data_IF_088812526952
#
_entry.id   IF_088812526952
#
_cell.length_a   1.000
_cell.length_b   1.000
_cell.length_c   1.000
_cell.angle_alpha   90.00
_cell.angle_beta   90.00
_cell.angle_gamma   90.00
#
_symmetry.space_group_name_H-M   'P 1'
#
loop_
_entity.id
_entity.type
_entity.pdbx_description
1 polymer ?
#
# COMPACT_ATOMS: atom_id res chain seq x y z
N UNK A 1 -14.88 -4.60 8.56
CA UNK A 1 -13.89 -4.12 7.43
C UNK A 1 -14.30 -4.27 6.19
N UNK A 2 -14.45 -2.77 5.54
CA UNK A 2 -14.54 -3.33 4.41
C UNK A 2 -13.12 -3.40 2.87
N UNK A 3 -13.09 -4.11 2.08
CA UNK A 3 -12.36 -4.25 1.44
C UNK A 3 -12.78 -3.98 -0.33
N UNK A 4 -12.34 -3.63 -0.95
CA UNK A 4 -12.36 -3.39 -2.51
C UNK A 4 -13.06 -5.22 -3.17
N UNK A 5 -13.59 -5.07 -3.76
CA UNK A 5 -14.45 -6.18 -4.79
C UNK A 5 -13.61 -6.71 -5.78
N UNK A 6 -12.67 -6.17 -5.75
CA UNK A 6 -11.55 -6.80 -7.23
C UNK A 6 -10.89 -8.12 -7.00
N UNK A 7 -10.63 -8.06 -5.77
CA UNK A 7 -9.73 -8.77 -6.06
C UNK A 7 -9.33 -9.74 -4.24
N UNK A 8 -9.18 -11.06 -4.27
CA UNK A 8 -9.60 -11.96 -3.32
C UNK A 8 -8.31 -11.41 -2.11
N UNK A 9 -8.58 -11.56 -1.03
CA UNK A 9 -8.04 -11.35 0.15
C UNK A 9 -7.35 -12.56 0.93
N UNK A 10 -6.20 -12.46 1.16
CA UNK A 10 -5.34 -12.01 0.32
C UNK A 10 -4.93 -12.34 -0.84
N UNK A 11 -4.53 -11.46 -1.29
CA UNK A 11 -4.50 -11.33 -3.28
C UNK A 11 -2.82 -12.51 -3.57
N UNK A 12 -3.49 -13.15 -4.62
CA UNK A 12 -3.18 -13.77 -5.94
C UNK A 12 -1.53 -13.90 -5.76
N UNK A 13 -1.46 -12.75 -6.30
CA UNK A 13 -0.72 -11.63 -6.76
C UNK A 13 -0.38 -10.41 -6.79
N UNK A 14 -0.55 -9.36 -7.19
CA UNK A 14 0.13 -7.39 -7.00
C UNK A 14 -1.85 -7.50 -6.79
N UNK A 15 -1.72 -6.74 -5.08
CA UNK A 15 -2.87 -6.18 -4.75
C UNK A 15 -2.38 -5.55 -3.79
N UNK A 16 -2.30 -4.21 -3.54
CA UNK A 16 -1.42 -3.79 -2.38
C UNK A 16 -2.42 -3.42 -1.12
N UNK A 17 -3.80 -2.90 -1.35
CA UNK A 17 -4.93 -2.74 -0.82
C UNK A 17 -5.16 -3.96 -0.25
N UNK A 18 -5.19 -4.79 -0.99
CA UNK A 18 -5.82 -6.18 -0.23
C UNK A 18 -4.72 -6.61 0.63
N UNK A 19 -3.66 -6.79 -0.09
CA UNK A 19 -2.65 -6.97 1.09
C UNK A 19 -2.39 -6.58 2.91
N UNK A 20 -2.44 -5.46 2.82
CA UNK A 20 -3.09 -4.24 3.59
C UNK A 20 -4.32 -4.97 4.80
N UNK A 21 -5.50 -4.87 4.03
CA UNK A 21 -6.44 -5.27 4.57
C UNK A 21 -5.97 -6.34 5.24
N UNK A 22 -5.67 -7.57 4.53
CA UNK A 22 -5.51 -8.83 5.10
C UNK A 22 -4.55 -9.13 6.24
N UNK A 23 -3.60 -8.34 6.28
CA UNK A 23 -2.16 -8.53 7.55
C UNK A 23 -2.82 -7.34 8.35
N UNK A 24 -3.91 -6.25 8.29
CA UNK A 24 -4.31 -5.44 9.21
C UNK A 24 -5.31 -6.64 10.18
N UNK A 25 -6.43 -6.82 9.13
CA UNK A 25 -7.70 -8.37 9.80
C UNK A 25 -7.23 -9.14 10.46
N UNK A 26 -6.28 -10.00 10.23
CA UNK A 26 -5.31 -10.69 11.12
C UNK A 26 -4.62 -10.50 11.86
N UNK A 27 -4.24 -9.16 12.24
CA UNK A 27 -3.61 -8.80 13.53
C UNK A 27 -4.44 -8.42 14.24
N UNK A 28 -5.34 -7.76 13.78
CA UNK A 28 -6.96 -7.02 14.86
C UNK A 28 -7.91 -8.64 15.15
N UNK A 29 -7.72 -9.72 14.91
CA UNK A 29 -8.59 -10.80 14.97
C UNK A 29 -7.35 -11.37 15.84
N UNK A 30 -6.33 -11.31 16.11
CA UNK A 30 -5.00 -12.03 16.87
C UNK A 30 -5.13 -11.42 18.33
N UNK A 31 -5.90 -9.97 18.45
CA UNK A 31 -5.80 -8.82 19.28
C UNK A 31 -7.02 -9.06 19.72
N UNK A 32 -7.87 -10.10 19.75
CA UNK A 32 -9.27 -10.02 20.03
C UNK A 32 -10.20 -9.36 19.51
N UNK A 33 -10.17 -8.52 18.48
CA UNK A 33 -11.38 -7.89 18.28
C UNK A 33 -12.06 -8.90 17.06
N UNK A 34 -13.39 -8.97 17.32
CA UNK A 34 -14.39 -9.18 16.35
C UNK A 34 -14.67 -8.70 15.22
N UNK A 35 -13.82 -9.49 14.14
CA UNK A 35 -13.96 -8.54 12.81
C UNK A 35 -14.71 -9.70 11.89
N UNK A 36 -15.72 -8.79 10.65
CA UNK A 36 -16.11 -9.26 9.92
C UNK A 36 -15.92 -8.53 8.26
N UNK A 37 -15.37 -8.98 7.66
CA UNK A 37 -14.36 -8.79 6.41
C UNK A 37 -15.61 -9.02 5.29
N UNK A 38 -15.87 -7.76 4.41
CA UNK A 38 -16.52 -7.49 3.75
C UNK A 38 -15.66 -7.59 2.40
N UNK A 39 -15.56 -8.34 1.39
CA UNK A 39 -14.75 -8.50 0.43
C UNK A 39 -14.76 -9.53 -0.81
N UNK A 40 -14.03 -9.48 -1.80
CA UNK A 40 -14.08 -10.36 -2.94
C UNK A 40 -14.57 -11.86 -2.99
N UNK A 41 -15.04 -12.50 -3.39
CA UNK A 41 -15.30 -14.08 -3.83
C UNK A 41 -13.84 -14.50 -3.64
N UNK A 42 -13.45 -15.77 -3.05
CA UNK A 42 -12.12 -16.15 -2.89
C UNK A 42 -11.72 -15.81 -2.50
N UNK A 43 -11.84 -14.83 -0.95
CA UNK A 43 -11.38 -14.32 0.23
C UNK A 43 -11.20 -15.32 1.03
N UNK A 44 -9.84 -15.45 1.87
CA UNK A 44 -9.78 -16.14 2.88
C UNK A 44 -9.39 -15.19 3.83
N UNK A 45 -9.78 -15.69 5.52
CA UNK A 45 -9.01 -15.11 6.48
C UNK A 45 -9.76 -16.00 7.86
N UNK A 46 -8.80 -15.20 8.97
CA UNK A 46 -9.19 -15.94 10.48
C UNK A 46 -10.23 -14.92 10.65
N UNK A 47 -10.76 -13.94 10.05
CA UNK A 47 -11.91 -13.09 10.16
C UNK A 47 -13.46 -13.78 9.49
N UNK A 48 -14.31 -13.14 9.96
CA UNK A 48 -16.10 -13.73 9.42
C UNK A 48 -15.93 -13.32 7.97
N UNK A 49 -15.46 -14.15 7.33
CA UNK A 49 -15.78 -13.90 5.96
C UNK A 49 -16.85 -13.63 5.21
N UNK A 50 -17.66 -12.41 4.47
CA UNK A 50 -18.87 -12.14 3.48
C UNK A 50 -18.58 -11.65 2.42
N UNK A 51 -19.05 -12.32 1.98
CA UNK A 51 -18.97 -12.09 -0.02
C UNK A 51 -19.90 -11.48 -0.51
N UNK A 52 -20.10 -10.47 -0.91
CA UNK A 52 -21.64 -10.06 -1.75
C UNK A 52 -22.14 -10.03 -2.78
N UNK A 53 -20.65 -10.42 -3.97
CA UNK A 53 -20.81 -10.54 -5.29
C UNK A 53 -20.49 -11.69 -5.42
N UNK A 54 -21.61 -12.36 -6.65
CA UNK A 54 -21.24 -14.01 -7.25
C UNK A 54 -19.53 -14.59 -7.74
N UNK A 55 -18.89 -13.41 -8.06
CA UNK A 55 -17.53 -13.71 -8.83
C UNK A 55 -16.63 -12.25 -8.55
N UNK A 56 -15.32 -12.52 -8.34
CA UNK A 56 -14.61 -10.90 -8.97
C UNK A 56 -14.59 -10.49 -9.97
N UNK A 57 -14.04 -9.31 -10.20
CA UNK A 57 -13.90 -8.69 -11.63
C UNK A 57 -12.42 -7.58 -11.54
N UNK A 58 -11.48 -8.26 -11.29
CA UNK A 58 -10.22 -8.02 -11.97
C UNK A 58 -9.62 -7.15 -12.51
N UNK A 59 -10.13 -7.61 -13.96
CA UNK A 59 -10.27 -6.83 -15.07
C UNK A 59 -10.95 -5.13 -15.09
N UNK A 60 -11.74 -4.99 -14.13
CA UNK A 60 -12.62 -3.76 -14.36
C UNK A 60 -12.06 -3.10 -13.24
N UNK A 61 -11.51 -2.86 -12.27
CA UNK A 61 -10.83 -2.00 -11.18
C UNK A 61 -11.24 -0.71 -12.38
N UNK A 62 -11.82 0.07 -11.10
CA UNK A 62 -12.09 1.48 -11.17
C UNK A 62 -13.32 1.35 -12.36
N UNK A 63 -13.99 0.81 -12.79
CA UNK A 63 -15.45 0.66 -12.52
C UNK A 63 -17.02 0.88 -11.42
N UNK A 64 -17.35 1.47 -11.80
CA UNK A 64 -18.10 1.99 -10.24
C UNK A 64 -19.44 1.16 -10.26
N UNK A 65 -19.83 -0.03 -11.06
CA UNK A 65 -20.99 -0.46 -10.84
C UNK A 65 -20.66 -1.58 -9.25
N UNK A 66 -19.52 -2.33 -9.72
CA UNK A 66 -19.66 -3.62 -8.89
C UNK A 66 -19.04 -2.76 -6.99
N UNK A 67 -18.62 -1.73 -7.26
CA UNK A 67 -18.12 -1.18 -6.21
C UNK A 67 -19.23 -0.87 -5.43
N UNK A 68 -19.90 0.03 -6.56
CA UNK A 68 -21.48 0.62 -5.90
C UNK A 68 -22.06 -0.81 -5.08
N UNK A 69 -22.44 -1.73 -5.96
CA UNK A 69 -23.49 -2.79 -5.64
C UNK A 69 -22.97 -3.47 -4.10
N UNK A 70 -21.16 -3.79 -3.97
CA UNK A 70 -20.84 -4.07 -2.68
C UNK A 70 -20.96 -3.32 -2.05
N UNK A 71 -20.42 -1.89 -1.91
CA UNK A 71 -20.70 -1.18 -0.86
C UNK A 71 -22.27 -1.15 -0.49
N UNK A 72 -22.93 -1.18 -1.37
CA UNK A 72 -24.62 -0.93 -0.93
C UNK A 72 -25.05 -1.98 -0.13
N UNK A 73 -24.94 -3.26 -0.77
CA UNK A 73 -25.39 -4.69 0.42
C UNK A 73 -24.13 -4.48 1.57
N UNK A 74 -23.28 -4.31 1.74
CA UNK A 74 -22.60 -4.34 2.90
C UNK A 74 -23.08 -3.53 3.61
N UNK A 75 -23.50 -2.02 3.26
CA UNK A 75 -24.55 -0.98 4.16
C UNK A 75 -25.91 -1.72 4.67
N UNK A 76 -26.73 -2.18 3.66
CA UNK A 76 -27.26 -3.16 4.11
C UNK A 76 -27.47 -4.22 5.15
N UNK A 77 -26.27 -5.05 4.82
CA UNK A 77 -26.31 -5.83 5.95
C UNK A 77 -25.63 -5.44 7.55
N UNK A 78 -25.05 -4.28 7.33
CA UNK A 78 -24.68 -3.44 8.44
C UNK A 78 -25.50 -2.84 9.41
N UNK A 79 -26.70 -2.10 8.69
CA UNK A 79 -28.19 -1.95 9.23
C UNK A 79 -29.01 -2.85 9.58
N UNK A 80 -28.83 -4.20 8.89
CA UNK A 80 -29.82 -5.42 9.07
C UNK A 80 -29.09 -6.15 10.43
N UNK A 81 -27.64 -5.42 11.06
CA UNK A 81 -27.33 -6.27 11.95
C UNK A 81 -28.35 -6.44 13.32
N UNK A 82 -28.99 -7.39 13.46
CA UNK A 82 -29.25 -7.63 15.28
C UNK A 82 -28.49 -6.72 16.23
N UNK A 83 -29.30 -6.26 16.88
CA UNK A 83 -28.55 -5.64 18.14
C UNK A 83 -27.66 -6.26 18.75
N UNK A 84 -27.54 -7.70 19.10
CA UNK A 84 -26.63 -7.96 19.91
C UNK A 84 -24.90 -8.13 18.92
N UNK A 85 -25.74 -7.96 17.35
CA UNK A 85 -24.43 -8.08 16.26
C UNK A 85 -23.82 -6.77 15.99
N UNK A 86 -24.78 -5.58 16.68
CA UNK A 86 -23.80 -4.53 15.87
C UNK A 86 -22.51 -4.00 15.97
N UNK A 87 -22.44 -3.27 14.66
CA UNK A 87 -20.96 -3.09 14.63
C UNK A 87 -20.59 -1.57 15.64
N UNK A 88 -19.68 -1.86 16.16
CA UNK A 88 -18.70 -0.60 16.65
C UNK A 88 -18.34 0.38 15.57
N UNK A 89 -17.94 0.06 14.56
CA UNK A 89 -17.18 0.94 13.79
C UNK A 89 -17.18 -0.03 12.24
N UNK A 90 -17.15 0.52 11.33
CA UNK A 90 -16.55 0.48 9.69
C UNK A 90 -15.07 0.77 9.61
N UNK A 91 -14.55 0.02 9.45
CA UNK A 91 -12.84 0.35 8.27
C UNK A 91 -13.10 0.17 7.04
N UNK A 92 -13.32 1.44 6.26
CA UNK A 92 -13.62 1.34 5.13
C UNK A 92 -11.92 1.54 4.13
N UNK A 93 -11.62 0.70 2.95
CA UNK A 93 -10.91 0.36 2.48
C UNK A 93 -11.51 0.82 0.66
N UNK A 94 -12.81 0.66 0.43
CA UNK A 94 -13.25 0.71 -1.18
C UNK A 94 -12.99 1.86 -1.29
N UNK A 95 -12.37 3.26 -0.64
CA UNK A 95 -12.96 4.38 -0.90
C UNK A 95 -14.05 5.37 -1.52
N UNK A 96 -14.45 6.13 -2.48
CA UNK A 96 -15.01 7.12 -2.81
C UNK A 96 -17.11 6.43 -2.38
N UNK A 97 -17.15 5.15 -3.21
CA UNK A 97 -18.18 4.36 -3.08
C UNK A 97 -18.90 4.88 -1.21
N UNK A 98 -18.16 4.02 -0.36
CA UNK A 98 -18.62 4.40 0.79
C UNK A 98 -18.92 5.34 1.60
N UNK A 99 -18.08 6.58 1.78
CA UNK A 99 -17.88 7.63 1.86
C UNK A 99 -18.65 8.78 1.44
N UNK A 100 -18.90 8.34 -0.25
CA UNK A 100 -20.32 8.92 -0.58
C UNK A 100 -21.74 8.67 0.12
N UNK A 101 -21.50 7.18 0.83
CA UNK A 101 -22.87 6.41 1.31
C UNK A 101 -22.92 6.49 2.55
N UNK A 102 -21.83 7.43 3.12
CA UNK A 102 -21.74 7.01 4.90
C UNK A 102 -23.03 7.31 5.65
N UNK A 103 -23.67 8.16 4.98
CA UNK A 103 -24.74 8.67 5.62
C UNK A 103 -25.87 7.47 5.73
N UNK A 104 -26.21 6.25 5.12
CA UNK A 104 -26.97 5.60 5.43
C UNK A 104 -26.81 4.72 6.41
N UNK A 105 -25.87 4.43 7.02
CA UNK A 105 -25.54 3.93 8.66
C UNK A 105 -25.25 4.73 9.14
N UNK A 106 -25.71 4.52 10.36
CA UNK A 106 -25.21 4.99 12.01
C UNK A 106 -23.97 5.10 12.56
N UNK A 107 -23.26 3.50 12.14
CA UNK A 107 -22.16 3.41 12.54
C UNK A 107 -21.30 4.12 12.32
N UNK A 108 -20.30 3.98 12.72
CA UNK A 108 -19.38 5.65 12.56
C UNK A 108 -18.31 4.41 11.57
N UNK A 109 -17.67 5.47 11.17
CA UNK A 109 -16.77 5.03 9.78
C UNK A 109 -15.50 5.62 9.85
N UNK A 110 -14.12 4.68 9.51
CA UNK A 110 -12.64 5.04 9.56
C UNK A 110 -12.38 4.90 8.17
N UNK A 111 -11.70 5.70 7.59
CA UNK A 111 -11.71 5.65 5.80
C UNK A 111 -10.16 5.48 5.75
N UNK A 112 -9.76 4.86 5.25
CA UNK A 112 -7.81 5.24 5.13
C UNK A 112 -7.76 5.24 3.54
N UNK A 113 -7.41 6.36 3.41
CA UNK A 113 -7.50 7.20 2.10
C UNK A 113 -6.01 6.24 1.22
N UNK A 114 -6.01 5.66 0.66
CA UNK A 114 -5.22 4.85 -0.20
C UNK A 114 -4.44 5.78 -1.19
N UNK A 115 -5.40 6.64 -1.78
CA UNK A 115 -4.67 7.02 -3.50
C UNK A 115 -3.89 8.55 -2.91
N UNK A 116 -3.23 9.18 -3.66
CA UNK A 116 -2.89 10.58 -4.15
C UNK A 116 -4.30 11.37 -4.34
N UNK A 117 -4.00 12.22 -3.86
CA UNK A 117 -4.96 13.71 -4.31
C UNK A 117 -4.53 14.28 -5.29
N UNK A 118 -5.55 14.50 -6.19
CA UNK A 118 -5.72 15.13 -7.76
C UNK A 118 -6.81 15.99 -7.45
N UNK A 119 -6.60 16.88 -8.26
CA UNK A 119 -8.11 17.92 -8.33
C UNK A 119 -9.22 17.65 -7.97
N UNK A 120 -9.93 16.10 -8.93
CA UNK A 120 -11.12 15.37 -8.54
C UNK A 120 -10.97 15.08 -7.68
N UNK A 121 -10.20 13.89 -6.59
CA UNK A 121 -10.22 13.64 -5.84
C UNK A 121 -10.27 14.30 -4.61
N UNK A 122 -9.37 15.32 -4.36
CA UNK A 122 -9.47 16.60 -3.44
C UNK A 122 -10.93 17.01 -3.55
N UNK A 123 -11.77 17.37 -4.55
CA UNK A 123 -13.10 18.24 -4.37
C UNK A 123 -13.54 17.19 -4.13
N UNK A 124 -13.75 15.99 -4.73
CA UNK A 124 -14.60 14.88 -3.69
C UNK A 124 -14.42 14.64 -2.01
N UNK A 125 -13.13 14.80 -1.64
CA UNK A 125 -13.35 14.47 -0.35
C UNK A 125 -13.37 15.71 0.75
N UNK A 126 -12.80 17.33 -0.16
CA UNK A 126 -13.93 18.32 0.45
C UNK A 126 -14.72 18.01 0.74
N UNK A 127 -16.04 17.89 -0.29
CA UNK A 127 -17.33 17.39 0.43
C UNK A 127 -17.71 16.22 1.31
N UNK A 128 -16.95 15.19 0.58
CA UNK A 128 -17.79 14.08 1.52
C UNK A 128 -16.88 13.48 3.03
N UNK A 129 -15.65 14.25 2.77
CA UNK A 129 -14.77 13.60 4.03
C UNK A 129 -15.00 14.12 5.54
N UNK A 130 -15.96 14.93 5.59
CA UNK A 130 -16.42 15.36 6.67
C UNK A 130 -17.46 13.70 7.41
N UNK A 131 -17.73 12.95 6.77
CA UNK A 131 -18.65 11.84 6.93
C UNK A 131 -18.06 10.90 7.63
N UNK A 132 -16.96 10.46 8.19
CA UNK A 132 -15.78 9.62 8.34
C UNK A 132 -14.34 9.95 9.17
N UNK A 133 -14.11 9.30 9.83
CA UNK A 133 -12.71 9.92 10.29
C UNK A 133 -12.17 9.06 9.30
N UNK A 134 -11.07 10.18 8.43
CA UNK A 134 -10.09 9.99 7.55
C UNK A 134 -8.83 9.92 8.45
N UNK A 135 -7.98 8.67 8.03
CA UNK A 135 -6.71 8.17 7.97
C UNK A 135 -5.58 8.52 6.55
N UNK A 136 -4.79 8.86 6.82
CA UNK A 136 -3.71 8.96 6.12
C UNK A 136 -2.59 8.10 6.15
N UNK A 137 -2.06 7.29 4.78
CA UNK A 137 -0.88 5.83 4.92
C UNK A 137 0.40 6.91 4.93
N UNK A 138 0.49 7.72 4.82
CA UNK A 138 1.91 8.83 5.12
C UNK A 138 1.55 10.27 5.50
N UNK A 139 2.54 11.06 5.60
CA UNK A 139 2.32 12.59 6.23
C UNK A 139 2.69 13.37 5.43
N UNK A 140 3.55 12.89 4.11
CA UNK A 140 3.34 13.62 2.49
C UNK A 140 2.44 13.34 2.18
N UNK A 141 1.01 12.30 2.27
CA UNK A 141 -0.07 12.24 1.57
C UNK A 141 -0.69 12.91 2.11
N UNK A 142 -0.88 13.41 3.76
CA UNK A 142 -1.72 14.69 4.07
C UNK A 142 -1.31 16.12 4.00
N UNK A 143 0.12 16.19 3.52
CA UNK A 143 0.79 17.54 3.35
C UNK A 143 0.49 17.67 2.19
N UNK A 144 0.16 16.84 0.95
CA UNK A 144 -0.86 17.20 0.01
C UNK A 144 -2.27 17.14 -0.45
N UNK A 145 -2.94 17.15 1.10
CA UNK A 145 -4.20 17.10 1.20
C UNK A 145 -4.79 18.08 0.51
N UNK A 146 -6.20 18.51 0.39
CA UNK A 146 -6.33 19.98 0.22
C UNK A 146 -7.18 20.57 1.49
N UNK A 147 -6.81 21.59 1.43
CA UNK A 147 -6.52 22.84 2.56
C UNK A 147 -8.20 22.34 3.35
N UNK A 148 -8.50 22.29 4.66
CA UNK A 148 -9.38 22.20 5.44
C UNK A 148 -9.78 20.75 5.82
N UNK A 149 -9.14 19.67 5.01
CA UNK A 149 -9.35 18.26 5.02
C UNK A 149 -8.67 17.83 6.56
N UNK A 150 -9.95 17.80 7.36
CA UNK A 150 -9.40 16.63 8.26
C UNK A 150 -9.49 15.28 8.67
N UNK A 151 -8.37 14.80 9.18
CA UNK A 151 -7.64 13.92 9.31
C UNK A 151 -7.57 13.29 10.71
N UNK A 152 -7.92 12.30 11.11
CA UNK A 152 -7.52 11.71 12.71
C UNK A 152 -5.70 11.73 12.84
N UNK A 153 -4.67 11.37 11.57
CA UNK A 153 -3.60 11.83 11.50
C UNK A 153 -3.00 10.27 10.40
N UNK A 154 -1.42 10.07 10.42
CA UNK A 154 -1.28 8.84 9.75
C UNK A 154 -0.83 7.90 9.86
N UNK A 155 -1.36 6.85 9.65
CA UNK A 155 -1.30 5.46 10.22
C UNK A 155 -0.47 4.76 8.54
N UNK A 156 1.06 4.32 9.08
CA UNK A 156 1.60 3.70 7.93
C UNK A 156 0.45 2.44 7.83
N UNK A 157 1.09 1.57 6.07
CA UNK A 157 0.26 0.64 5.90
C UNK A 157 1.27 -0.63 6.56
N UNK A 158 0.14 -1.68 6.73
CA UNK A 158 1.42 -2.84 7.77
C UNK A 158 1.65 -4.10 6.77
N UNK A 159 2.91 -4.27 7.64
CA UNK A 159 3.70 -5.47 6.95
C UNK A 159 4.16 -6.73 7.95
N UNK A 160 3.82 -7.85 8.02
CA UNK A 160 3.98 -9.15 8.85
C UNK A 160 5.35 -8.74 8.73
N UNK A 161 6.35 -8.17 9.27
CA UNK A 161 7.91 -8.13 9.56
C UNK A 161 8.46 -9.74 9.56
N UNK A 162 7.37 -10.45 10.39
CA UNK A 162 8.43 -11.77 10.94
C UNK A 162 7.56 -13.07 9.60
N UNK A 163 6.70 -12.34 8.22
CA UNK A 163 6.76 -13.58 7.13
C UNK A 163 8.03 -12.88 6.06
N UNK A 164 8.64 -11.98 6.61
CA UNK A 164 9.68 -11.90 5.63
C UNK A 164 10.92 -12.17 5.76
N UNK A 165 11.91 -12.57 5.07
CA UNK A 165 13.02 -13.49 5.48
C UNK A 165 14.35 -12.71 5.35
N UNK A 166 14.64 -11.90 6.83
CA UNK A 166 15.68 -11.32 7.04
C UNK A 166 17.33 -11.90 6.36
N UNK A 167 17.72 -11.28 5.60
CA UNK A 167 19.30 -12.04 5.16
C UNK A 167 20.42 -10.67 5.12
N UNK A 168 21.20 -11.15 5.58
CA UNK A 168 22.81 -10.50 6.23
C UNK A 168 23.44 -10.30 4.94
N UNK A 169 23.78 -11.30 4.11
CA UNK A 169 24.34 -11.38 2.71
C UNK A 169 23.52 -11.51 1.60
N UNK A 170 23.97 -10.32 0.94
CA UNK A 170 23.45 -9.77 -0.50
C UNK A 170 23.94 -10.89 -1.76
N UNK A 171 23.12 -11.50 -2.46
CA UNK A 171 23.89 -11.73 -3.68
C UNK A 171 23.69 -10.22 -4.66
N UNK A 172 24.64 -10.53 -5.59
CA UNK A 172 25.19 -9.32 -6.36
C UNK A 172 24.29 -8.98 -7.57
N UNK A 173 22.99 -8.38 -7.06
CA UNK A 173 22.30 -7.59 -8.03
C UNK A 173 21.85 -6.44 -7.34
N UNK A 174 20.89 -5.16 -8.33
CA UNK A 174 20.09 -4.32 -7.31
C UNK A 174 18.42 -4.99 -8.05
N UNK A 175 17.46 -4.74 -7.02
CA UNK A 175 15.84 -5.09 -7.30
C UNK A 175 15.42 -3.69 -7.66
N UNK A 176 14.61 -4.05 -8.99
CA UNK A 176 13.56 -2.54 -9.41
C UNK A 176 12.27 -3.64 -9.07
N UNK A 177 11.03 -3.45 -8.45
CA UNK A 177 9.89 -4.05 -8.73
C UNK A 177 8.44 -3.25 -8.91
N UNK A 178 7.56 -3.37 -9.43
CA UNK A 178 6.27 -2.28 -9.42
C UNK A 178 5.52 -2.66 -10.94
N UNK A 179 4.59 -1.13 -11.34
CA UNK A 179 4.26 -1.44 -12.84
C UNK A 179 4.98 -0.50 -13.86
N UNK A 180 5.17 -1.56 -14.81
CA UNK A 180 6.02 -0.89 -15.75
C UNK A 180 5.74 -0.09 -16.31
N UNK A 181 5.74 1.71 -15.71
CA UNK A 181 5.33 2.84 -15.96
C UNK A 181 6.26 3.82 -16.17
N UNK A 182 6.23 4.79 -16.74
CA UNK A 182 6.82 6.30 -16.84
C UNK A 182 7.51 6.85 -15.40
N UNK A 183 6.25 6.92 -14.74
CA UNK A 183 6.30 7.74 -13.42
C UNK A 183 7.08 6.72 -12.60
N UNK A 184 6.74 4.99 -12.55
CA UNK A 184 7.47 4.42 -11.51
C UNK A 184 9.26 3.86 -11.93
N UNK A 185 9.37 4.36 -13.18
CA UNK A 185 10.96 4.34 -13.99
C UNK A 185 11.71 3.72 -13.47
N UNK A 186 11.32 2.07 -14.18
CA UNK A 186 11.95 1.08 -14.36
C UNK A 186 13.10 1.21 -15.53
N UNK A 187 13.12 2.40 -16.26
CA UNK A 187 14.04 3.31 -17.29
C UNK A 187 15.35 3.57 -16.67
N UNK A 188 14.99 4.53 -15.47
CA UNK A 188 15.89 4.87 -14.73
C UNK A 188 16.40 4.34 -13.66
N UNK A 189 15.95 2.81 -13.26
CA UNK A 189 16.57 2.26 -12.39
C UNK A 189 17.64 1.37 -13.60
N UNK A 190 17.13 1.29 -14.87
CA UNK A 190 18.47 0.34 -15.53
C UNK A 190 19.63 1.91 -16.08
N UNK A 191 19.62 3.19 -15.63
CA UNK A 191 20.10 4.10 -16.17
C UNK A 191 21.51 3.85 -14.13
N UNK A 192 20.95 3.70 -13.44
CA UNK A 192 21.28 4.08 -12.28
C UNK A 192 22.23 2.71 -12.12
N UNK A 193 21.99 1.39 -12.41
CA UNK A 193 22.26 -0.01 -12.28
C UNK A 193 23.74 -0.22 -13.43
N UNK A 194 23.56 0.36 -14.43
CA UNK A 194 24.75 0.64 -15.55
C UNK A 194 25.57 1.72 -15.00
N UNK A 195 25.16 2.84 -14.21
CA UNK A 195 25.96 3.26 -13.18
C UNK A 195 27.29 2.45 -12.51
N UNK A 196 26.59 2.06 -11.37
CA UNK A 196 26.79 1.51 -10.34
C UNK A 196 27.61 -0.28 -11.22
N UNK A 197 27.22 -0.08 -12.55
CA UNK A 197 28.19 -1.48 -12.57
C UNK A 197 27.78 -2.55 -12.23
N UNK A 198 26.39 -2.91 -11.47
CA UNK A 198 25.50 -4.15 -11.07
C UNK A 198 24.54 -4.45 -11.95
N UNK A 199 24.48 -5.70 -11.51
CA UNK A 199 23.19 -6.31 -12.61
C UNK A 199 21.62 -5.83 -11.85
N UNK A 200 20.78 -5.95 -12.32
CA UNK A 200 19.55 -5.17 -12.06
C UNK A 200 18.58 -6.25 -12.80
N UNK A 201 17.91 -6.74 -11.70
CA UNK A 201 16.65 -7.40 -12.09
C UNK A 201 15.02 -6.40 -11.98
N UNK A 202 14.35 -6.87 -13.04
CA UNK A 202 13.16 -5.76 -12.94
C UNK A 202 11.94 -6.79 -12.86
N UNK A 203 11.33 -6.72 -11.93
CA UNK A 203 9.91 -7.10 -11.89
C UNK A 203 8.80 -6.40 -11.65
N UNK A 204 7.84 -7.31 -12.27
CA UNK A 204 6.33 -6.42 -12.36
C UNK A 204 5.72 -6.70 -13.20
N UNK A 205 4.22 -6.08 -14.18
CA UNK A 205 3.32 -6.48 -14.70
C UNK A 205 3.28 -5.02 -15.54
N UNK A 206 3.15 -5.31 -17.14
CA UNK A 206 3.09 -4.46 -17.88
C UNK A 206 1.48 -4.59 -18.24
N UNK A 207 1.06 -3.34 -17.58
CA UNK A 207 -0.48 -2.82 -17.56
C UNK A 207 -0.74 -2.92 -19.10
N UNK A 208 -2.04 -2.98 -19.34
CA UNK A 208 -2.48 -2.42 -20.29
C UNK A 208 -1.96 -0.90 -20.82
N UNK A 209 -2.49 -0.91 -22.13
CA UNK A 209 -1.68 0.70 -22.37
C UNK A 209 -0.11 1.59 -22.47
N UNK A 210 0.63 -0.02 -21.31
CA UNK A 210 1.94 0.11 -21.39
C UNK A 210 3.07 -0.54 -21.89
N UNK A 211 2.65 -0.93 -22.98
CA UNK A 211 3.10 -2.18 -24.04
C UNK A 211 4.48 -1.19 -24.71
N UNK A 212 4.11 -0.16 -25.61
CA UNK A 212 5.02 0.78 -25.86
C UNK A 212 6.02 1.41 -25.38
N UNK A 213 5.82 1.38 -24.04
CA UNK A 213 6.43 1.90 -23.29
C UNK A 213 7.48 0.82 -22.86
N UNK A 214 7.28 0.01 -23.00
CA UNK A 214 7.90 -0.99 -22.53
C UNK A 214 9.10 -1.67 -23.57
N UNK A 215 8.20 -1.60 -24.85
CA UNK A 215 9.10 -2.01 -26.19
C UNK A 215 10.30 -0.78 -26.30
N UNK A 216 9.85 0.19 -26.39
CA UNK A 216 10.91 1.52 -26.64
C UNK A 216 11.81 1.54 -25.15
N UNK A 217 11.15 1.82 -23.93
CA UNK A 217 12.44 2.20 -23.26
C UNK A 217 12.71 0.62 -22.38
N UNK A 218 12.50 -0.26 -22.09
CA UNK A 218 13.13 -1.55 -21.39
C UNK A 218 13.44 -2.43 -22.14
N UNK A 219 12.51 -3.26 -22.98
CA UNK A 219 13.14 -4.30 -23.75
C UNK A 219 14.35 -4.11 -24.84
N UNK A 220 15.16 -3.29 -25.04
CA UNK A 220 16.21 -2.96 -25.44
C UNK A 220 17.34 -3.03 -24.69
N UNK A 221 17.44 -3.09 -23.51
CA UNK A 221 18.11 -2.66 -22.31
C UNK A 221 18.09 -4.65 -21.46
N UNK A 222 17.34 -5.23 -22.09
CA UNK A 222 16.69 -6.88 -21.46
C UNK A 222 17.67 -8.02 -21.96
N UNK A 223 19.10 -7.91 -21.84
CA UNK A 223 19.91 -8.71 -22.15
C UNK A 223 19.93 -10.06 -21.26
N UNK A 224 19.23 -10.62 -20.51
CA UNK A 224 19.38 -11.60 -19.66
C UNK A 224 20.60 -12.06 -18.60
N UNK A 225 21.26 -10.85 -18.63
CA UNK A 225 22.74 -10.61 -17.72
C UNK A 225 23.18 -10.03 -17.00
N UNK A 226 22.79 -8.53 -17.69
CA UNK A 226 23.23 -7.68 -17.29
C UNK A 226 21.90 -6.64 -16.40
N UNK A 227 21.02 -6.80 -17.10
CA UNK A 227 18.88 -6.37 -17.26
C UNK A 227 18.55 -7.72 -17.42
N UNK A 228 17.60 -8.44 -16.27
CA UNK A 228 17.03 -9.25 -16.26
C UNK A 228 15.50 -9.15 -15.80
N UNK A 229 14.60 -9.14 -16.79
CA UNK A 229 13.53 -9.10 -16.68
C UNK A 229 12.37 -10.52 -16.04
N UNK A 230 11.65 -10.36 -14.98
CA UNK A 230 11.15 -11.81 -14.22
C UNK A 230 9.65 -11.87 -14.73
N UNK A 231 9.40 -10.78 -14.81
CA UNK A 231 7.31 -10.70 -15.25
C UNK A 231 7.23 -10.30 -13.70
N UNK A 232 5.80 -10.38 -13.45
CA UNK A 232 4.89 -10.65 -12.07
C UNK A 232 5.35 -11.65 -11.18
N UNK A 233 5.68 -11.29 -10.14
CA UNK A 233 6.72 -12.27 -8.83
C UNK A 233 5.48 -12.18 -7.35
N UNK A 234 5.37 -13.48 -7.07
CA UNK A 234 4.52 -13.17 -6.03
C UNK A 234 5.26 -14.00 -4.85
N UNK A 235 4.40 -14.15 -3.80
CA UNK A 235 5.11 -15.45 -2.52
C UNK A 235 6.49 -15.68 -2.35
N UNK A 236 7.04 -16.64 -2.01
CA UNK A 236 8.13 -17.04 -1.65
C UNK A 236 9.48 -16.27 -2.78
N UNK A 237 8.97 -16.60 -3.90
CA UNK A 237 9.90 -15.87 -5.29
C UNK A 237 10.13 -14.18 -5.09
N UNK A 238 8.71 -13.42 -4.69
CA UNK A 238 8.77 -12.08 -4.23
C UNK A 238 10.06 -11.98 -3.17
N UNK A 239 9.27 -12.83 -2.04
CA UNK A 239 10.47 -12.38 -0.94
C UNK A 239 12.09 -13.27 -0.96
N UNK A 240 11.78 -13.37 -1.78
CA UNK A 240 13.61 -14.27 -2.49
C UNK A 240 14.57 -13.25 -2.83
N UNK A 241 13.95 -12.39 -3.91
CA UNK A 241 14.17 -11.38 -4.47
C UNK A 241 14.44 -10.38 -3.93
N UNK A 242 13.50 -9.70 -2.81
CA UNK A 242 14.25 -8.61 -2.54
C UNK A 242 15.33 -9.15 -1.09
N UNK A 243 15.29 -10.37 -0.41
CA UNK A 243 16.21 -10.83 0.49
C UNK A 243 17.19 -10.90 0.31
N UNK A 244 17.31 -11.39 -1.39
CA UNK A 244 18.64 -11.06 -2.03
C UNK A 244 19.53 -9.94 -2.56
N UNK A 245 18.47 -9.11 -2.96
CA UNK A 245 18.98 -7.82 -3.46
C UNK A 245 20.06 -7.36 -2.70
N UNK A 246 21.11 -6.63 -3.17
CA UNK A 246 22.09 -5.64 -2.69
C UNK A 246 21.45 -4.38 -2.40
N UNK A 247 20.20 -3.65 -2.71
CA UNK A 247 19.34 -3.05 -2.54
C UNK A 247 17.93 -2.85 -3.62
N UNK A 248 17.35 -2.30 -3.12
CA UNK A 248 16.14 -1.84 -4.07
C UNK A 248 15.91 -0.49 -4.60
N UNK A 249 16.07 -0.51 -6.02
CA UNK A 249 16.16 1.30 -6.57
C UNK A 249 14.68 1.85 -6.73
N UNK A 250 13.96 2.86 -5.98
CA UNK A 250 12.98 3.50 -6.67
C UNK A 250 12.92 5.11 -7.29
N UNK A 251 13.38 4.94 -8.52
CA UNK A 251 13.23 6.30 -8.77
C UNK A 251 12.27 6.64 -9.33
N UNK A 252 10.97 6.89 -8.42
CA UNK A 252 10.10 7.60 -8.91
C UNK A 252 9.56 8.72 -9.13
N UNK A 253 8.67 9.21 -9.87
CA UNK A 253 8.64 10.76 -9.94
C UNK A 253 7.45 11.02 -10.10
N UNK A 254 6.37 10.61 -8.65
CA UNK A 254 4.99 10.88 -8.40
C UNK A 254 5.05 10.70 -6.73
N UNK A 255 4.21 11.95 -6.40
CA UNK A 255 4.19 11.45 -5.31
C UNK A 255 3.70 10.61 -4.66
N UNK A 256 4.26 9.35 -4.19
CA UNK A 256 4.04 7.99 -3.98
C UNK A 256 3.38 8.04 -2.73
N UNK A 257 1.98 7.59 -2.20
CA UNK A 257 1.50 7.70 -1.07
C UNK A 257 2.06 7.40 0.04
N UNK A 258 2.73 5.87 -0.21
CA UNK A 258 2.98 5.22 0.71
C UNK A 258 4.32 4.75 -0.15
N UNK A 259 4.26 3.34 -0.58
CA UNK A 259 5.19 2.51 -1.64
C UNK A 259 5.65 1.50 -0.53
N UNK A 260 4.58 0.20 -0.28
CA UNK A 260 4.90 -0.98 0.09
C UNK A 260 6.29 -1.67 -0.34
N UNK A 261 6.62 -1.70 -1.29
CA UNK A 261 8.44 -2.15 -1.76
C UNK A 261 8.94 -1.91 -0.99
N UNK A 262 9.06 -0.83 -0.01
CA UNK A 262 10.24 0.05 0.63
C UNK A 262 10.29 -1.12 1.47
N UNK A 263 8.79 -1.33 2.29
CA UNK A 263 9.19 -1.80 3.53
C UNK A 263 9.31 -3.04 3.08
N UNK A 264 8.86 -3.87 2.32
CA UNK A 264 9.27 -5.14 2.01
C UNK A 264 10.59 -5.14 2.15
N UNK A 265 10.90 -4.30 1.43
CA UNK A 265 12.67 -4.09 0.87
C UNK A 265 13.59 -4.48 2.38
N UNK A 266 13.07 -3.71 3.05
CA UNK A 266 14.06 -2.99 4.55
C UNK A 266 13.38 -4.28 5.63
N UNK A 267 12.11 -4.43 5.56
CA UNK A 267 11.69 -5.96 6.18
C UNK A 267 12.70 -7.12 5.74
N UNK A 268 13.01 -7.40 4.29
CA UNK A 268 14.52 -8.63 4.24
C UNK A 268 15.68 -8.31 4.38
N UNK A 269 15.51 -6.72 5.29
CA UNK A 269 17.01 -6.14 5.89
C UNK A 269 17.38 -5.78 4.04
N UNK A 270 16.92 -5.15 3.69
CA UNK A 270 17.69 -4.84 1.75
C UNK A 270 17.21 -3.37 1.97
N UNK A 271 18.48 -2.47 2.15
CA UNK A 271 18.14 -0.79 1.91
C UNK A 271 17.77 -0.56 0.40
N UNK A 272 16.91 0.44 0.89
CA UNK A 272 16.70 1.32 -0.38
C UNK A 272 16.97 2.74 -0.78
N UNK A 273 17.65 2.58 -2.54
CA UNK A 273 17.90 4.17 -3.06
C UNK A 273 16.88 4.65 -3.74
N UNK A 274 16.70 5.82 -2.95
CA UNK A 274 15.06 6.73 -3.59
C UNK A 274 15.02 7.58 -4.11
N UNK A 275 14.23 8.30 -4.97
CA UNK A 275 14.17 9.59 -5.22
C UNK A 275 13.05 10.26 -3.97
N UNK A 276 13.29 11.33 -3.67
CA UNK A 276 13.37 11.67 -2.02
C UNK A 276 11.73 12.36 -2.67
N UNK A 277 10.89 11.52 -3.74
CA UNK A 277 8.89 11.71 -3.88
C UNK A 277 8.38 11.02 -2.38
N UNK A 278 7.29 11.59 -2.24
CA UNK A 278 6.21 11.60 -1.82
C UNK A 278 6.89 10.99 -0.19
N UNK A 279 5.96 9.61 0.21
CA UNK A 279 6.56 8.73 1.15
C UNK A 279 7.49 8.32 1.32
N UNK A 280 8.39 8.20 0.26
CA UNK A 280 9.89 7.72 0.65
C UNK A 280 10.96 8.41 1.32
N UNK A 281 10.47 10.06 1.50
CA UNK A 281 10.97 10.83 2.78
C UNK A 281 11.10 10.54 3.92
N UNK A 282 9.87 9.82 3.86
CA UNK A 282 9.41 9.52 5.50
C UNK A 282 9.79 7.73 5.83
N UNK A 283 10.01 6.94 4.66
CA UNK A 283 10.27 5.39 4.87
C UNK A 283 11.65 5.08 4.80
N UNK A 284 12.82 6.08 4.21
CA UNK A 284 13.79 5.84 4.07
C UNK A 284 14.79 6.81 4.71
N UNK A 285 15.18 6.32 5.74
CA UNK A 285 16.55 6.92 6.84
C UNK A 285 17.62 7.52 6.28
N UNK A 286 18.34 8.32 5.72
CA UNK A 286 19.12 8.61 4.64
C UNK A 286 20.43 8.23 5.35
N UNK A 287 21.67 6.98 4.96
CA UNK A 287 22.46 6.59 5.80
C UNK A 287 22.38 5.37 6.66
N UNK A 288 21.32 4.92 6.56
CA UNK A 288 20.99 4.64 8.03
C UNK A 288 19.73 2.98 7.67
N UNK A 289 19.31 3.26 6.65
CA UNK A 289 18.31 1.95 5.92
C UNK A 289 18.22 2.49 4.70
N UNK A 290 18.74 3.23 4.08
CA UNK A 290 19.01 3.65 2.52
C UNK A 290 19.35 4.98 2.64
N UNK A 291 19.49 5.23 1.17
CA UNK A 291 19.95 6.59 0.22
C UNK A 291 18.66 7.86 -0.05
N UNK A 292 18.40 8.84 0.10
CA UNK A 292 17.69 9.65 -0.83
C UNK A 292 18.57 10.43 -1.88
N UNK A 293 18.65 10.21 -2.99
CA UNK A 293 18.63 11.01 -3.97
C UNK A 293 18.25 11.56 -5.08
N UNK A 294 18.71 12.49 -5.85
CA UNK A 294 18.44 13.32 -6.51
C UNK A 294 17.97 13.07 -8.25
N UNK A 295 19.18 12.01 -8.83
CA UNK A 295 19.19 11.70 -9.78
C UNK A 295 19.50 10.27 -10.16
N UNK A 296 19.24 9.93 -11.64
CA UNK A 296 20.26 8.18 -11.70
C UNK A 296 21.83 8.13 -11.64
N UNK A 297 22.45 9.43 -11.75
CA UNK A 297 23.82 9.70 -11.35
C UNK A 297 24.21 9.37 -10.11
N UNK A 298 23.46 10.27 -9.20
CA UNK A 298 23.21 9.94 -7.72
C UNK A 298 23.07 8.59 -7.08
N UNK A 299 21.91 8.01 -7.77
CA UNK A 299 21.67 6.71 -7.26
C UNK A 299 22.52 5.66 -7.82
N UNK A 300 22.95 5.56 -9.06
CA UNK A 300 24.21 4.61 -9.10
C UNK A 300 25.46 4.81 -8.45
N UNK A 301 26.07 5.77 -8.06
CA UNK A 301 27.01 6.20 -7.49
C UNK A 301 26.63 5.70 -5.73
N UNK A 302 25.20 6.16 -4.94
CA UNK A 302 24.91 5.40 -3.88
C UNK A 302 24.91 3.90 -3.71
N UNK A 303 25.12 2.79 -4.73
CA UNK A 303 24.97 1.91 -4.33
C UNK A 303 26.42 1.18 -3.82
N UNK A 304 27.72 2.05 -3.80
CA UNK A 304 29.20 1.59 -3.24
C UNK A 304 28.99 1.94 -2.19
N UNK A 305 27.99 2.90 -1.57
CA UNK A 305 28.00 3.14 0.18
C UNK A 305 27.03 2.45 0.59
N UNK A 306 26.47 1.35 -0.01
CA UNK A 306 25.69 0.46 0.45
C UNK A 306 26.20 -0.74 1.41
N UNK A 307 27.58 -0.82 1.90
CA UNK A 307 27.94 -1.68 3.15
C UNK A 307 28.33 -0.65 4.20
N UNK A 308 27.98 0.40 4.04
CA UNK A 308 27.97 1.37 5.50
C UNK A 308 26.34 0.83 6.54
N UNK A 309 25.28 0.21 5.76
CA UNK A 309 24.06 -0.51 5.95
C UNK A 309 23.87 -1.51 6.51
N UNK A 310 23.38 -1.52 7.86
CA UNK A 310 23.46 -2.87 8.20
C UNK A 310 21.86 -3.45 8.20
N UNK A 311 21.77 -4.94 7.77
CA UNK A 311 20.40 -5.13 7.10
C UNK A 311 19.96 -5.34 8.14
N UNK A 312 19.57 -5.31 9.73
CA UNK A 312 19.20 -5.81 10.83
C UNK A 312 18.50 -4.11 10.87
N UNK A 313 19.16 -3.22 10.74
CA UNK A 313 18.35 -1.59 10.87
C UNK A 313 17.70 -0.99 10.19
N UNK A 314 17.54 -1.58 9.45
CA UNK A 314 16.58 -1.70 7.83
C UNK A 314 15.23 -2.47 7.83
N UNK A 315 15.51 -3.28 9.14
CA UNK A 315 14.54 -4.26 9.53
C UNK A 315 13.84 -3.73 10.61
N UNK A 316 14.95 -3.41 12.15
CA UNK A 316 14.57 -2.90 12.93
C UNK A 316 14.02 -1.25 12.55
N UNK A 317 13.84 -0.58 11.81
CA UNK A 317 12.90 0.31 11.75
C UNK A 317 11.74 0.02 11.06
N UNK A 318 11.77 -1.17 10.62
CA UNK A 318 10.27 -1.41 9.70
C UNK A 318 9.06 -2.18 10.43
N UNK A 319 10.28 -3.02 11.56
CA UNK A 319 9.60 -3.84 12.87
C UNK A 319 8.84 -2.50 13.93
N UNK A 320 9.87 -1.73 14.21
CA UNK A 320 9.11 -0.35 14.92
C UNK A 320 8.02 0.31 14.39
N UNK A 321 7.91 0.44 13.15
CA UNK A 321 6.83 1.64 12.66
C UNK A 321 5.87 1.03 12.04
N UNK A 322 6.15 -0.11 11.12
CA UNK A 322 5.05 -0.22 10.31
C UNK A 322 4.56 -2.31 10.49
N UNK A 323 5.36 -2.56 11.38
CA UNK A 323 4.85 -4.01 12.29
C UNK A 323 3.20 -3.97 12.10
N UNK A 324 2.23 -5.15 11.99
CA UNK A 324 1.41 -5.43 12.13
C UNK A 324 0.27 -5.23 13.12
N UNK A 325 1.30 -5.70 14.37
CA UNK A 325 1.01 -5.33 15.68
C UNK A 325 0.90 -3.69 16.10
N UNK A 326 2.26 -2.88 15.56
CA UNK A 326 2.09 -1.67 15.82
C UNK A 326 0.95 -0.52 15.30
N UNK A 327 1.12 -1.24 13.66
CA UNK A 327 -0.29 -0.51 13.09
C UNK A 327 -1.94 -0.75 13.74
N UNK A 328 -1.82 -1.91 14.21
CA UNK A 328 -3.24 -2.88 14.40
C UNK A 328 -3.67 -1.99 16.05
N UNK A 329 -2.64 -1.69 16.87
CA UNK A 329 -3.11 -1.04 18.27
C UNK A 329 -3.09 0.65 17.39
N UNK A 330 -2.32 1.04 16.35
CA UNK A 330 -3.11 2.41 16.05
C UNK A 330 -4.29 2.52 15.41
N UNK A 331 -4.42 1.66 14.59
CA UNK A 331 -5.94 1.51 14.25
C UNK A 331 -7.29 1.58 15.65
N UNK A 332 -6.73 0.35 16.42
CA UNK A 332 -7.89 0.22 17.38
C UNK A 332 -7.59 1.71 18.02
N UNK A 333 -6.62 2.23 18.32
CA UNK A 333 -7.03 4.10 18.99
C UNK A 333 -7.88 4.99 18.10
N UNK A 334 -7.38 5.18 16.69
CA UNK A 334 -8.44 5.43 15.85
C UNK A 334 -10.26 5.06 15.85
N UNK A 335 -10.07 3.70 16.26
CA UNK A 335 -11.73 3.52 15.96
C UNK A 335 -12.13 3.82 17.52
N UNK A 336 -11.64 3.88 18.46
CA UNK A 336 -11.72 4.22 20.00
C UNK A 336 -12.49 6.05 19.61
N UNK A 337 -11.51 6.62 18.60
CA UNK A 337 -11.62 8.39 18.20
C UNK A 337 -12.78 8.29 17.55
N UNK A 338 -13.00 7.52 16.64
CA UNK A 338 -14.58 7.48 16.35
C UNK A 338 -15.70 7.30 16.72
N UNK A 339 -15.74 6.05 17.43
CA UNK A 339 -16.60 6.03 18.34
C UNK A 339 -17.02 7.09 19.29
N UNK A 340 -15.99 8.14 20.05
CA UNK A 340 -16.13 9.13 20.78
C UNK A 340 -17.12 10.47 20.07
N UNK A 341 -16.83 10.70 18.63
CA UNK A 341 -17.61 11.75 17.76
C UNK A 341 -18.63 11.76 17.66
N UNK A 342 -19.61 12.31 18.39
CA UNK A 342 -21.10 12.34 17.90
C UNK A 342 -20.76 12.52 16.52
N UNK A 343 -21.65 12.29 16.12
CA UNK A 343 -22.32 12.47 14.37
C UNK A 343 -23.03 13.82 14.74
N UNK A 344 -21.98 14.87 14.33
CA UNK A 344 -22.84 16.69 14.10
C UNK A 344 -23.90 16.63 13.28
N UNK A 345 -25.09 16.06 13.75
CA UNK A 345 -26.25 16.16 13.29
C UNK A 345 -25.94 17.84 13.02
N UNK A 346 -26.45 18.07 11.60
CA UNK A 346 -26.16 19.40 11.01
C UNK A 346 -27.82 19.41 11.36
N UNK A 347 -28.13 20.85 12.55
CA UNK A 347 -29.09 21.28 12.60
C UNK A 347 -29.40 22.33 11.26
N UNK A 348 -30.36 21.79 10.40
CA UNK A 348 -30.44 23.05 9.13
C UNK A 348 -31.07 23.65 9.86
N UNK A 349 -30.33 24.82 10.08
CA UNK A 349 -31.34 26.29 9.66
C UNK A 349 -31.09 27.20 8.67
#
# INVERSE_FOLDING_TARGET
MLAPPWISVPPPGYGGVESVVDALTEALVRRGNSVTLFCAPGSVSSARVVTLLEESHPDEIERSLYEVDHVARAFEEIDLASYDRRFDVVHDHCGFTALAMADRIDTPIVHTLHGQFTASTAAFYARHGHKAALVGISRAQLESAPTGLRSIGAIPNPIDVRAWPLREHKDDYLLWIGRMTVEKGPHRAIAAARIAGVPLVLAGVIQPGQQAFFDREIAPHVDGERVRFVGEVGGSVKHSLFAGARALLMPIRWEEPFGMVMVEALACGTPVIAFPEGAARELVLDGQTGFLVEDEQAMGAAVAQLPRIAARDCRAWVAAHCDVDVVAAAYESAYRSAMRQPSETLELV
#
